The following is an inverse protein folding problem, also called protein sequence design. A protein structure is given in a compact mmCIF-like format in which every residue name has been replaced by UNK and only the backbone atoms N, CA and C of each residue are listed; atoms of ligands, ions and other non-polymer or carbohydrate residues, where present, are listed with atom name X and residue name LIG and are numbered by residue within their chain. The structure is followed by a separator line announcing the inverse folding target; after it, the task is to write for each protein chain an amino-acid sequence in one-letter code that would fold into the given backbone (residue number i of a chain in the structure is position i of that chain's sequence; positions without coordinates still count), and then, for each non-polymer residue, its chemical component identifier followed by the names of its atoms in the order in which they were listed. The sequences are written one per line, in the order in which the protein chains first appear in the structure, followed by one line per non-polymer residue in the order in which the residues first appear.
data_IF_471224786555
#
_entry.id   IF_471224786555
#
_cell.length_a   1.000
_cell.length_b   1.000
_cell.length_c   1.000
_cell.angle_alpha   90.00
_cell.angle_beta   90.00
_cell.angle_gamma   90.00
#
_symmetry.space_group_name_H-M   'P 1'
#
loop_
_entity.id
_entity.type
_entity.pdbx_description
1 polymer ?
#
# COMPACT_ATOMS: atom_id res chain seq x y z
N UNK A 1 -27.32 32.70 9.90
CA UNK A 1 -27.46 31.20 9.60
C UNK A 1 -26.54 30.52 9.68
N UNK A 2 -26.05 29.71 11.14
CA UNK A 2 -24.98 28.79 10.54
C UNK A 2 -24.89 27.66 9.84
N UNK A 3 -24.35 27.43 8.73
CA UNK A 3 -24.83 25.73 8.18
C UNK A 3 -23.99 25.00 8.95
N UNK A 4 -24.13 24.28 10.27
CA UNK A 4 -23.26 23.24 10.82
C UNK A 4 -23.22 21.96 9.26
N UNK A 5 -22.47 21.96 8.50
CA UNK A 5 -22.13 20.71 8.17
C UNK A 5 -21.70 20.22 9.22
N UNK A 6 -22.23 19.14 9.85
CA UNK A 6 -21.19 17.88 10.55
C UNK A 6 -20.91 17.07 9.33
N UNK A 7 -19.72 17.35 9.01
CA UNK A 7 -18.32 16.80 8.10
C UNK A 7 -18.24 15.36 9.04
N UNK A 8 -18.41 14.35 8.15
CA UNK A 8 -19.13 13.49 9.54
C UNK A 8 -17.32 13.22 8.93
N UNK A 9 -17.01 12.98 10.52
CA UNK A 9 -15.27 12.49 11.14
C UNK A 9 -15.25 11.37 9.98
N UNK A 10 -13.79 11.04 9.25
CA UNK A 10 -13.68 10.18 8.39
C UNK A 10 -12.92 8.97 9.28
N UNK A 11 -12.48 9.20 10.38
CA UNK A 11 -12.55 8.60 11.57
C UNK A 11 -13.19 8.36 12.93
N UNK A 12 -13.19 7.17 13.47
CA UNK A 12 -14.22 7.90 14.49
C UNK A 12 -13.00 7.80 15.68
N UNK A 13 -13.19 8.06 16.87
CA UNK A 13 -12.59 8.74 18.14
C UNK A 13 -11.77 6.87 18.85
N UNK A 14 -12.85 6.00 18.14
CA UNK A 14 -12.20 4.34 18.47
C UNK A 14 -11.17 4.20 17.79
N UNK A 15 -11.42 4.35 16.34
CA UNK A 15 -10.34 3.90 15.40
C UNK A 15 -8.68 5.06 15.77
N UNK A 16 -8.84 6.28 16.25
CA UNK A 16 -7.70 6.97 16.44
C UNK A 16 -7.29 6.76 17.72
N UNK A 17 -7.75 6.27 18.69
CA UNK A 17 -7.02 5.59 19.93
C UNK A 17 -6.29 4.31 19.49
N UNK A 18 -7.27 3.52 18.44
CA UNK A 18 -6.54 2.31 18.20
C UNK A 18 -5.73 2.27 17.33
N UNK A 19 -5.07 3.54 16.34
CA UNK A 19 -3.54 3.83 16.04
C UNK A 19 -2.78 4.24 16.78
N UNK A 20 -3.35 5.12 17.74
CA UNK A 20 -1.92 5.82 18.69
C UNK A 20 -1.54 4.28 20.01
N UNK A 21 -2.55 3.29 19.96
CA UNK A 21 -2.17 2.36 21.01
C UNK A 21 -1.36 1.28 20.27
N UNK A 22 -1.42 1.10 19.06
CA UNK A 22 -0.93 0.06 18.17
C UNK A 22 -0.42 0.18 16.50
N UNK A 23 -0.36 1.68 16.21
CA UNK A 23 0.80 1.86 15.42
C UNK A 23 -0.23 1.19 13.92
N UNK A 24 -1.18 0.94 14.12
CA UNK A 24 -1.62 0.62 12.65
C UNK A 24 -3.36 0.85 12.79
N UNK A 25 -4.09 0.67 11.63
CA UNK A 25 -5.52 0.84 11.35
C UNK A 25 -5.91 -0.02 10.27
N UNK A 26 -6.76 -0.92 10.72
CA UNK A 26 -7.58 -1.27 9.09
C UNK A 26 -8.74 -0.71 9.38
N UNK A 27 -9.13 -0.10 7.95
CA UNK A 27 -10.31 0.22 7.38
C UNK A 27 -10.80 0.08 6.27
N UNK A 28 -12.01 -0.44 6.72
CA UNK A 28 -12.63 -1.61 5.35
C UNK A 28 -14.12 -0.17 4.55
N UNK A 29 -13.97 -1.10 3.12
CA UNK A 29 -14.69 -0.41 2.12
C UNK A 29 -13.87 0.73 1.83
N UNK A 30 -13.21 0.87 1.79
CA UNK A 30 -12.27 2.65 1.22
C UNK A 30 -12.58 2.29 -0.13
N UNK A 31 -12.55 1.79 -0.95
CA UNK A 31 -13.37 1.09 -2.33
C UNK A 31 -14.31 0.93 -2.15
N UNK A 32 -15.00 1.14 -3.42
CA UNK A 32 -16.38 0.29 -4.09
C UNK A 32 -15.89 -1.05 -4.63
N UNK A 33 -17.04 -2.46 -4.47
CA UNK A 33 -16.56 -3.34 -5.39
C UNK A 33 -15.66 -3.17 -6.55
N UNK A 34 -16.64 -2.55 -7.53
CA UNK A 34 -16.30 -1.72 -8.88
C UNK A 34 -14.96 -1.37 -9.02
N UNK A 35 -14.41 -0.18 -7.60
CA UNK A 35 -13.58 -0.01 -8.21
C UNK A 35 -12.34 -0.77 -7.63
N UNK A 36 -12.32 -1.70 -6.77
CA UNK A 36 -11.42 -2.90 -6.43
C UNK A 36 -11.56 -3.37 -7.79
N UNK A 37 -12.92 -4.35 -8.39
CA UNK A 37 -12.31 -4.86 -9.71
C UNK A 37 -11.52 -4.18 -10.64
N UNK A 38 -11.58 -2.74 -10.63
CA UNK A 38 -10.95 -2.16 -11.86
C UNK A 38 -9.88 -2.09 -11.65
N UNK A 39 -9.24 -1.76 -9.85
CA UNK A 39 -7.78 -2.17 -9.15
C UNK A 39 -7.35 -3.41 -9.85
N UNK A 40 -7.96 -4.65 -9.59
CA UNK A 40 -7.42 -5.73 -9.95
C UNK A 40 -7.36 -5.99 -11.29
N UNK A 41 -8.30 -5.79 -12.25
CA UNK A 41 -8.19 -5.96 -13.77
C UNK A 41 -6.72 -5.44 -14.42
N UNK A 42 -6.72 -3.39 -13.69
CA UNK A 42 -5.08 -2.96 -14.15
C UNK A 42 -4.14 -3.96 -13.35
N UNK A 43 -4.27 -4.46 -12.23
CA UNK A 43 -3.41 -4.99 -12.08
C UNK A 43 -2.20 -6.23 -13.35
N UNK A 44 -3.50 -6.88 -13.10
CA UNK A 44 -3.06 -7.82 -14.18
C UNK A 44 -2.81 -7.66 -15.63
N UNK A 45 -3.33 -6.79 -16.52
CA UNK A 45 -2.87 -5.60 -17.09
C UNK A 45 -1.17 -5.22 -17.20
N UNK A 46 -1.07 -4.92 -15.97
CA UNK A 46 0.11 -3.85 -15.80
C UNK A 46 1.37 -5.38 -15.70
N UNK A 47 0.69 -6.40 -15.15
CA UNK A 47 1.76 -7.33 -14.95
C UNK A 47 2.01 -8.30 -16.51
N UNK A 48 0.63 -8.40 -16.91
CA UNK A 48 1.16 -9.29 -18.22
C UNK A 48 1.88 -8.38 -19.51
N UNK A 49 2.00 -6.83 -18.89
CA UNK A 49 3.11 -6.02 -20.18
C UNK A 49 4.16 -5.84 -19.48
N UNK A 50 4.42 -5.54 -18.34
CA UNK A 50 5.66 -5.75 -17.60
C UNK A 50 6.35 -6.39 -16.57
N UNK A 51 5.32 -7.68 -16.40
CA UNK A 51 5.68 -8.73 -15.82
C UNK A 51 7.01 -9.55 -16.63
N UNK A 52 6.71 -9.25 -17.75
CA UNK A 52 7.97 -9.89 -19.26
C UNK A 52 9.18 -8.93 -19.02
N UNK A 53 9.28 -8.27 -18.33
CA UNK A 53 9.87 -7.20 -18.28
C UNK A 53 11.45 -7.80 -17.19
N UNK A 54 11.00 -8.96 -16.39
CA UNK A 54 12.63 -10.02 -16.00
C UNK A 54 12.75 -9.28 -14.94
N UNK A 55 12.59 -7.82 -14.66
CA UNK A 55 13.44 -7.40 -13.30
C UNK A 55 12.78 -7.21 -12.20
N UNK A 56 12.39 -8.08 -11.30
CA UNK A 56 11.49 -7.70 -9.95
C UNK A 56 13.04 -7.18 -9.21
N UNK A 57 12.66 -6.13 -8.56
CA UNK A 57 13.56 -6.12 -7.18
C UNK A 57 13.92 -6.85 -6.20
N UNK A 58 15.46 -7.14 -6.77
CA UNK A 58 16.47 -8.05 -5.17
C UNK A 58 16.69 -7.60 -4.27
N UNK A 59 15.87 -7.11 -3.38
CA UNK A 59 16.65 -6.54 -2.31
C UNK A 59 17.67 -7.43 -1.56
N UNK A 60 18.56 -6.63 -0.87
CA UNK A 60 19.58 -7.62 0.26
C UNK A 60 18.87 -8.25 1.06
N UNK A 61 18.11 -8.17 1.41
CA UNK A 61 17.50 -9.05 2.77
C UNK A 61 17.57 -10.68 2.51
N UNK A 62 16.99 -10.97 0.78
CA UNK A 62 16.63 -12.28 0.01
C UNK A 62 17.59 -13.18 0.33
N UNK A 63 18.89 -12.53 0.50
CA UNK A 63 19.94 -13.20 0.75
C UNK A 63 20.18 -13.79 2.41
N UNK A 64 20.05 -13.14 3.60
CA UNK A 64 19.70 -13.04 4.41
C UNK A 64 18.58 -14.32 4.89
N UNK A 65 17.80 -14.26 4.56
CA UNK A 65 16.55 -15.06 4.84
C UNK A 65 16.69 -16.27 3.77
N UNK A 66 16.76 -16.24 2.89
CA UNK A 66 16.44 -17.35 1.73
C UNK A 66 17.72 -17.88 1.51
N UNK A 67 17.43 -19.36 1.37
CA UNK A 67 18.40 -20.40 0.63
C UNK A 67 19.04 -19.65 -0.29
N UNK A 68 19.85 -19.83 -0.96
CA UNK A 68 20.00 -19.39 -2.09
C UNK A 68 19.96 -19.84 -3.60
N UNK A 69 19.31 -21.42 -3.79
CA UNK A 69 18.78 -21.94 -4.60
C UNK A 69 17.01 -21.35 -4.41
N UNK A 70 16.59 -21.25 -3.18
CA UNK A 70 14.84 -20.17 -3.31
C UNK A 70 15.16 -18.77 -3.62
N UNK A 71 15.93 -18.18 -3.46
CA UNK A 71 16.09 -16.80 -3.96
C UNK A 71 16.04 -16.68 -5.09
N UNK A 72 17.08 -17.72 -5.96
CA UNK A 72 16.78 -17.63 -7.54
C UNK A 72 15.78 -18.52 -8.57
N UNK A 73 14.69 -18.78 -7.49
CA UNK A 73 13.43 -19.37 -7.73
C UNK A 73 12.73 -18.51 -7.57
N UNK A 74 12.43 -17.53 -6.54
CA UNK A 74 11.61 -16.90 -6.07
C UNK A 74 11.17 -15.76 -7.11
N UNK A 75 9.96 -15.60 -7.55
CA UNK A 75 9.34 -14.34 -8.29
C UNK A 75 8.87 -13.72 -7.40
N UNK A 76 9.61 -12.21 -7.31
CA UNK A 76 8.56 -10.78 -7.07
C UNK A 76 8.32 -10.31 -8.03
N UNK A 77 7.31 -9.56 -8.56
CA UNK A 77 6.97 -8.35 -9.28
C UNK A 77 6.88 -7.10 -8.45
N UNK A 78 7.59 -5.98 -8.40
CA UNK A 78 7.81 -5.24 -7.99
C UNK A 78 7.80 -3.85 -8.77
N UNK A 79 6.64 -3.47 -9.20
CA UNK A 79 6.48 -2.21 -10.30
C UNK A 79 6.26 -0.75 -8.97
N UNK A 80 7.09 0.34 -8.92
CA UNK A 80 6.70 1.18 -8.70
C UNK A 80 6.67 2.42 -9.39
N UNK A 81 5.65 3.76 -8.63
CA UNK A 81 4.99 4.59 -9.57
C UNK A 81 3.66 4.37 -9.94
N UNK A 82 2.82 3.42 -9.87
CA UNK A 82 1.98 2.97 -10.66
C UNK A 82 0.74 4.16 -11.02
N UNK A 83 0.80 5.09 -10.16
CA UNK A 83 -0.23 6.13 -10.23
C UNK A 83 0.86 7.60 -11.87
N UNK A 84 2.00 6.62 -11.73
CA UNK A 84 2.06 7.31 -13.36
C UNK A 84 1.88 6.85 -14.39
N UNK A 85 1.53 5.19 -14.42
CA UNK A 85 1.01 4.92 -15.70
C UNK A 85 -0.19 4.28 -15.76
N UNK A 86 -1.09 4.41 -14.69
CA UNK A 86 -2.65 3.84 -14.40
C UNK A 86 -3.21 5.03 -14.10
N UNK A 87 -4.25 5.57 -14.98
CA UNK A 87 -5.08 6.41 -13.96
C UNK A 87 -5.82 5.86 -12.84
N UNK A 88 -6.45 4.61 -13.01
CA UNK A 88 -7.04 4.26 -11.99
C UNK A 88 -6.40 3.67 -10.55
N UNK A 89 -5.26 3.91 -10.56
CA UNK A 89 -4.29 3.76 -9.86
C UNK A 89 -3.76 5.36 -8.84
N UNK A 90 -3.64 6.46 -10.10
CA UNK A 90 -4.22 7.68 -9.50
C UNK A 90 -5.22 8.26 -8.64
N UNK A 91 -6.40 7.40 -9.27
CA UNK A 91 -7.47 8.06 -8.72
C UNK A 91 -7.41 6.88 -6.93
N UNK A 92 -7.00 6.06 -7.07
CA UNK A 92 -6.85 5.11 -5.78
C UNK A 92 -6.22 6.24 -5.01
N UNK A 93 -4.98 6.67 -5.31
CA UNK A 93 -4.46 7.17 -4.63
C UNK A 93 -4.73 8.68 -3.82
N UNK A 94 -5.80 9.48 -4.71
CA UNK A 94 -6.70 10.58 -4.31
C UNK A 94 -7.94 10.20 -3.87
N UNK A 95 -8.29 9.03 -3.62
CA UNK A 95 -9.44 8.54 -2.96
C UNK A 95 -9.61 9.57 -1.25
N UNK A 96 -11.07 10.22 -1.69
CA UNK A 96 -11.18 11.05 -0.70
C UNK A 96 -11.56 10.38 1.16
N UNK A 97 -11.57 9.04 1.16
CA UNK A 97 -11.79 8.47 2.36
C UNK A 97 -10.41 8.03 2.96
N UNK A 98 -9.31 7.74 2.03
CA UNK A 98 -8.06 7.10 2.17
C UNK A 98 -7.30 8.33 2.36
N UNK A 99 -7.22 9.65 1.61
CA UNK A 99 -6.57 10.85 1.77
C UNK A 99 -6.96 11.35 3.17
N UNK A 100 -8.13 11.61 3.44
CA UNK A 100 -8.38 11.93 4.29
C UNK A 100 -8.43 11.21 5.64
N UNK A 101 -8.30 10.18 5.87
CA UNK A 101 -7.61 8.63 6.97
C UNK A 101 -6.38 9.69 7.16
N UNK A 102 -5.96 9.45 6.21
CA UNK A 102 -4.38 9.56 6.24
C UNK A 102 -4.03 11.29 6.79
N UNK A 103 -4.71 11.90 6.75
CA UNK A 103 -4.61 13.19 7.15
C UNK A 103 -4.66 13.65 8.20
N UNK A 104 -6.20 12.72 8.29
CA UNK A 104 -6.66 12.54 9.93
C UNK A 104 -5.43 11.60 11.08
N UNK A 105 -4.48 11.07 10.06
CA UNK A 105 -3.67 10.15 11.74
C UNK A 105 -2.56 11.16 11.72
N UNK A 106 -2.55 11.70 10.66
CA UNK A 106 -0.56 12.66 10.75
C UNK A 106 -0.89 13.97 11.30
N UNK A 107 -2.41 14.13 11.66
CA UNK A 107 -2.87 15.38 12.18
C UNK A 107 -2.89 16.44 10.92
N UNK A 108 -2.57 16.93 9.94
CA UNK A 108 -2.01 17.72 9.02
C UNK A 108 -3.01 17.73 7.98
N UNK A 109 -3.74 18.53 7.37
CA UNK A 109 -4.73 18.92 6.53
C UNK A 109 -4.24 19.26 5.32
N UNK A 110 -2.50 18.99 4.86
CA UNK A 110 -1.59 19.17 3.51
C UNK A 110 -1.23 17.49 4.20
N UNK A 111 -0.84 16.77 3.36
CA UNK A 111 -0.35 15.30 3.45
C UNK A 111 0.51 15.44 1.92
N UNK A 112 1.48 15.25 1.84
CA UNK A 112 2.41 15.20 0.48
C UNK A 112 2.11 13.34 0.14
N UNK A 113 1.83 12.71 -0.94
CA UNK A 113 2.33 11.55 -1.59
C UNK A 113 3.90 11.59 -2.05
N UNK A 114 4.75 10.37 -1.33
CA UNK A 114 5.61 10.21 -1.75
C UNK A 114 5.86 9.31 -2.86
N UNK A 115 5.36 7.84 -2.69
CA UNK A 115 5.01 7.25 -3.97
C UNK A 115 4.34 6.02 -3.44
N UNK A 116 3.48 5.37 -4.96
CA UNK A 116 3.33 3.95 -4.74
C UNK A 116 4.19 2.67 -5.32
N UNK A 117 4.16 1.46 -4.45
CA UNK A 117 4.52 0.33 -4.86
C UNK A 117 3.75 -0.98 -4.93
N UNK A 118 4.00 -1.39 -5.89
CA UNK A 118 3.16 -3.02 -5.72
C UNK A 118 4.32 -4.01 -5.57
N UNK A 119 3.38 -4.96 -4.56
CA UNK A 119 4.20 -6.02 -4.23
C UNK A 119 3.47 -7.04 -4.80
N UNK A 120 3.89 -7.57 -5.72
CA UNK A 120 2.89 -9.26 -6.51
C UNK A 120 3.35 -10.03 -5.83
N UNK A 121 2.94 -10.91 -5.30
CA UNK A 121 4.09 -12.30 -4.74
C UNK A 121 2.92 -13.72 -6.08
N UNK A 122 3.90 -14.37 -6.72
CA UNK A 122 3.32 -14.93 -7.55
C UNK A 122 3.39 -16.57 -7.00
N UNK A 123 2.51 -17.19 -7.73
CA UNK A 123 2.34 -18.76 -6.69
C UNK A 123 3.53 -19.59 -7.07
N UNK A 124 3.69 -20.25 -5.82
CA UNK A 124 4.95 -20.75 -5.74
C UNK A 124 5.89 -20.51 -4.80
N UNK A 125 6.72 -20.20 -4.87
CA UNK A 125 8.47 -19.22 -4.02
C UNK A 125 7.78 -18.18 -3.93
N UNK A 126 7.23 -17.24 -3.21
CA UNK A 126 7.34 -16.19 -3.07
C UNK A 126 8.63 -15.28 -2.34
N UNK A 127 8.68 -13.90 -2.80
CA UNK A 127 9.91 -12.98 -1.55
C UNK A 127 9.15 -12.79 -0.46
N UNK A 128 9.70 -13.61 0.58
CA UNK A 128 9.85 -12.92 2.06
C UNK A 128 9.83 -11.07 2.69
N UNK A 129 9.23 -10.45 3.22
CA UNK A 129 9.56 -9.04 3.24
C UNK A 129 9.45 -8.83 4.87
N UNK A 130 10.94 -8.56 4.84
CA UNK A 130 10.79 -8.37 6.76
C UNK A 130 9.99 -7.55 7.49
N UNK A 131 9.75 -7.34 8.56
CA UNK A 131 9.12 -6.14 9.10
C UNK A 131 10.46 -5.28 9.59
N UNK A 132 9.85 -3.64 8.87
CA UNK A 132 10.75 -2.97 8.68
C UNK A 132 9.66 -1.60 9.56
N UNK A 133 10.39 -0.02 9.34
CA UNK A 133 9.67 0.82 9.59
C UNK A 133 9.78 1.63 8.03
N UNK A 134 8.96 2.64 7.37
CA UNK A 134 9.73 3.21 5.99
C UNK A 134 10.31 4.21 6.14
N UNK A 135 10.13 5.27 7.12
CA UNK A 135 10.77 6.23 7.43
C UNK A 135 12.04 6.81 7.64
N UNK A 136 12.88 5.91 8.26
CA UNK A 136 14.05 5.43 7.79
C UNK A 136 14.98 5.78 6.91
N UNK A 137 14.50 5.29 5.71
CA UNK A 137 14.51 5.26 4.54
C UNK A 137 14.94 6.32 3.68
N UNK A 138 13.66 7.35 3.89
CA UNK A 138 13.77 8.24 3.24
C UNK A 138 14.05 9.98 3.84
N UNK A 139 14.70 10.46 3.33
CA UNK A 139 14.95 11.82 3.66
C UNK A 139 13.83 13.14 4.50
N UNK A 140 13.13 12.37 5.24
CA UNK A 140 11.86 13.23 6.22
C UNK A 140 12.58 14.23 7.36
N UNK A 141 12.03 14.69 8.12
CA UNK A 141 11.85 15.59 9.24
C UNK A 141 11.32 15.57 10.44
N UNK A 142 11.18 13.93 10.24
CA UNK A 142 10.52 13.42 11.12
C UNK A 142 9.78 12.05 10.62
N UNK A 143 9.35 11.41 11.71
CA UNK A 143 8.42 10.05 11.41
C UNK A 143 6.90 10.56 11.04
N UNK A 144 6.59 11.57 10.38
CA UNK A 144 5.19 11.68 9.85
C UNK A 144 4.99 11.23 8.33
N UNK A 145 5.39 10.01 8.41
CA UNK A 145 4.99 9.02 7.11
C UNK A 145 4.15 7.54 7.55
N UNK A 146 2.83 7.70 6.83
CA UNK A 146 2.04 6.89 6.78
C UNK A 146 2.03 5.97 5.95
N UNK A 147 2.27 4.65 5.99
CA UNK A 147 1.94 3.76 4.68
C UNK A 147 1.01 3.09 4.84
N UNK A 148 0.08 3.49 3.73
CA UNK A 148 -1.20 2.77 3.23
C UNK A 148 -1.31 1.61 2.28
N UNK A 149 -1.36 0.13 2.82
CA UNK A 149 -1.32 -0.94 2.47
C UNK A 149 -3.00 -1.56 1.61
N UNK A 150 -3.30 -1.23 0.11
CA UNK A 150 -4.33 -1.44 -0.38
C UNK A 150 -4.38 -3.21 -0.77
N UNK A 151 -5.19 -3.74 0.13
CA UNK A 151 -5.47 -5.27 -0.21
C UNK A 151 -6.37 -5.79 -1.54
N UNK A 152 -5.70 -5.99 -2.94
CA UNK A 152 -6.86 -6.04 -3.74
C UNK A 152 -7.41 -7.32 -4.14
N UNK A 153 -6.34 -8.38 -3.89
CA UNK A 153 -6.53 -9.91 -3.17
C UNK A 153 -6.93 -10.12 -2.01
N UNK A 154 -7.49 -11.33 -1.19
CA UNK A 154 -7.73 -11.97 -0.42
C UNK A 154 -6.25 -11.92 0.46
N UNK A 155 -5.43 -11.59 1.83
CA UNK A 155 -4.66 -12.13 1.70
C UNK A 155 -4.86 -12.61 3.16
N UNK A 156 -4.68 -13.84 3.38
CA UNK A 156 -4.37 -14.67 4.59
C UNK A 156 -2.95 -15.52 5.24
N UNK A 157 -3.06 -16.27 5.94
CA UNK A 157 -1.51 -16.67 6.51
C UNK A 157 -0.81 -17.45 5.08
N UNK A 158 -1.71 -18.22 4.38
CA UNK A 158 -1.10 -19.42 3.53
C UNK A 158 -0.42 -18.72 2.45
N UNK A 159 -0.81 -17.07 1.83
CA UNK A 159 -0.45 -16.33 0.84
C UNK A 159 0.22 -15.03 0.96
N UNK A 160 0.42 -14.67 2.08
CA UNK A 160 1.26 -13.71 2.76
C UNK A 160 0.74 -12.07 3.06
#
# INVERSE_FOLDING_TARGET
MHHSTDEQAILTADQKQFWQDNGYLRLEKVFTPEQVQDQSDELERMMQEWGAMGQGWRGPWRKAIMEANEADQAKALILAGLQNYSATYLQAVVNPTLTGAVSTLLGDTAVEFHHSVLHAKAPGLGTPFPMHQDWPFYPHWGPGCVAAIMHIDAANEDNG
#
